data_IF_940765653451
#
_entry.id   IF_940765653451
#
_cell.length_a   1.000
_cell.length_b   1.000
_cell.length_c   1.000
_cell.angle_alpha   90.00
_cell.angle_beta   90.00
_cell.angle_gamma   90.00
#
_symmetry.space_group_name_H-M   'P 1'
#
loop_
_entity.id
_entity.type
_entity.pdbx_description
1 polymer ?
#
# COMPACT_ATOMS: atom_id res chain seq x y z
N UNK A 1 10.09 4.63 -10.28
CA UNK A 1 8.58 4.70 -10.31
C UNK A 1 8.31 4.39 -8.89
N UNK A 2 8.01 5.65 -7.61
CA UNK A 2 7.83 4.83 -6.43
C UNK A 2 6.07 4.76 -6.04
N UNK A 3 5.83 3.92 -6.13
CA UNK A 3 4.39 3.48 -5.95
C UNK A 3 3.47 3.98 -4.39
N UNK A 4 4.62 4.15 -3.52
CA UNK A 4 3.98 5.21 -2.24
C UNK A 4 3.92 6.32 -2.46
N UNK A 5 4.71 7.06 -3.11
CA UNK A 5 4.79 8.35 -3.65
C UNK A 5 3.59 8.30 -4.26
N UNK A 6 2.97 7.94 -5.08
CA UNK A 6 1.41 7.94 -5.76
C UNK A 6 0.39 7.98 -4.72
N UNK A 7 0.42 6.49 -4.03
CA UNK A 7 -0.43 6.60 -3.03
C UNK A 7 -1.01 7.20 -2.20
N UNK A 8 0.66 8.15 -1.68
CA UNK A 8 0.32 9.46 -0.41
C UNK A 8 -0.38 10.47 -1.52
N UNK A 9 -0.12 10.40 -2.68
CA UNK A 9 -1.30 11.49 -3.35
C UNK A 9 -2.60 11.61 -3.63
N UNK A 10 -3.03 10.27 -3.20
CA UNK A 10 -4.20 10.08 -3.21
C UNK A 10 -5.00 10.44 -2.04
N UNK A 11 -6.26 10.97 -1.75
CA UNK A 11 -6.69 11.47 -0.50
C UNK A 11 -7.14 10.07 0.65
N UNK A 12 -7.63 9.17 -0.45
CA UNK A 12 -8.52 8.11 -0.01
C UNK A 12 -7.81 6.84 0.61
N UNK A 13 -6.14 6.62 0.19
CA UNK A 13 -5.45 6.15 0.64
C UNK A 13 -4.95 6.55 2.67
N UNK A 14 -4.70 8.27 2.31
CA UNK A 14 -4.62 8.76 3.52
C UNK A 14 -5.68 9.03 4.62
N UNK A 15 -6.82 8.78 4.02
CA UNK A 15 -7.62 8.22 4.84
C UNK A 15 -7.39 7.11 5.43
N UNK A 16 -7.49 5.93 4.98
CA UNK A 16 -7.14 4.16 5.57
C UNK A 16 -5.88 4.59 6.25
N UNK A 17 -5.25 5.26 5.71
CA UNK A 17 -3.91 5.10 7.20
C UNK A 17 -4.62 5.97 8.51
N UNK A 18 -4.72 6.97 8.36
CA UNK A 18 -5.71 7.28 9.20
C UNK A 18 -6.67 6.71 10.37
N UNK A 19 -7.23 6.69 9.64
CA UNK A 19 -8.42 5.33 9.98
C UNK A 19 -7.72 4.01 11.08
N UNK A 20 -6.14 3.66 10.30
CA UNK A 20 -5.68 2.59 11.19
C UNK A 20 -4.92 3.36 12.08
N UNK A 21 -4.69 4.54 12.83
CA UNK A 21 -3.69 5.17 13.41
C UNK A 21 -2.00 4.67 12.77
N UNK A 22 -1.63 4.58 11.27
CA UNK A 22 -0.65 4.43 10.97
C UNK A 22 0.24 5.48 10.34
N UNK A 23 1.37 5.82 10.92
CA UNK A 23 2.17 6.94 10.38
C UNK A 23 2.98 6.56 8.93
N UNK A 24 2.62 7.50 7.74
CA UNK A 24 3.42 7.17 6.36
C UNK A 24 5.00 7.04 6.45
N UNK A 25 5.60 7.06 7.22
CA UNK A 25 7.25 6.55 7.56
C UNK A 25 7.02 5.09 7.98
N UNK A 26 5.85 4.70 8.72
CA UNK A 26 5.97 3.41 9.10
C UNK A 26 4.80 2.49 8.15
N UNK A 27 4.69 3.01 6.95
CA UNK A 27 4.23 1.97 5.75
C UNK A 27 5.07 1.44 4.48
N UNK A 28 4.97 0.17 4.35
CA UNK A 28 6.12 -0.65 3.34
C UNK A 28 4.61 -1.19 2.57
N UNK A 29 5.14 -1.29 1.15
CA UNK A 29 4.52 -1.91 0.50
C UNK A 29 5.39 -3.00 0.20
N UNK A 30 4.93 -4.33 0.10
CA UNK A 30 5.77 -5.83 -0.24
C UNK A 30 6.11 -5.44 -1.82
N UNK A 31 7.25 -5.98 -1.99
CA UNK A 31 7.62 -6.48 -3.58
C UNK A 31 6.90 -4.71 -4.65
N UNK A 32 7.70 -3.65 -3.67
CA UNK A 32 7.35 -2.23 -4.44
C UNK A 32 8.26 -2.77 -5.94
N UNK A 33 9.68 -2.71 -5.66
CA UNK A 33 10.08 -3.13 -7.30
C UNK A 33 9.45 -3.44 -8.30
N UNK A 34 9.26 -5.13 -7.70
CA UNK A 34 8.84 -5.56 -8.68
C UNK A 34 7.39 -5.29 -9.52
N UNK A 35 6.50 -4.48 -8.95
CA UNK A 35 5.73 -3.85 -9.37
C UNK A 35 5.63 -2.97 -10.11
N UNK A 36 6.87 -1.91 -9.54
CA UNK A 36 7.38 -0.91 -10.64
C UNK A 36 7.76 -1.44 -11.88
N UNK A 37 8.47 -2.65 -11.61
CA UNK A 37 9.26 -3.32 -13.27
C UNK A 37 7.80 -3.39 -14.08
N UNK A 38 6.93 -4.51 -13.43
CA UNK A 38 5.84 -5.09 -13.81
C UNK A 38 4.96 -3.89 -14.65
N UNK A 39 4.43 -2.58 -13.98
CA UNK A 39 3.67 -1.93 -14.37
C UNK A 39 4.47 -1.00 -15.78
N UNK A 40 6.20 -1.17 -15.31
CA UNK A 40 6.52 -0.31 -16.95
C UNK A 40 7.07 -1.27 -17.91
N UNK A 41 7.04 -2.83 -17.62
CA UNK A 41 6.95 -3.76 -18.59
C UNK A 41 5.20 -4.16 -18.93
N UNK A 42 4.48 -4.14 -18.87
CA UNK A 42 3.20 -4.12 -18.77
C UNK A 42 1.97 -3.13 -18.76
N UNK A 43 2.71 -1.81 -19.63
CA UNK A 43 2.11 -0.39 -19.08
C UNK A 43 0.40 -0.43 -19.70
N UNK A 44 -0.20 -1.40 -20.08
CA UNK A 44 -1.97 -2.20 -20.34
C UNK A 44 -2.34 -2.39 -19.49
N UNK A 45 -1.80 -3.03 -18.08
CA UNK A 45 -2.02 -3.42 -16.89
C UNK A 45 -2.04 -2.15 -15.96
N UNK A 46 -3.55 -2.21 -16.04
CA UNK A 46 -3.42 -1.12 -14.65
C UNK A 46 -4.11 -1.48 -13.03
N UNK A 47 -3.57 -2.50 -12.77
CA UNK A 47 -4.26 -3.26 -11.69
C UNK A 47 -3.41 -4.50 -11.48
N UNK A 48 -3.01 -4.74 -9.68
CA UNK A 48 -1.98 -5.69 -9.12
C UNK A 48 -2.70 -6.07 -7.92
N UNK A 49 -2.62 -7.27 -7.37
CA UNK A 49 -3.20 -7.26 -5.77
C UNK A 49 -1.47 -7.33 -5.71
N UNK A 50 -1.80 -6.47 -4.30
CA UNK A 50 -0.71 -5.59 -3.10
C UNK A 50 -1.02 -6.12 -1.95
N UNK A 51 -0.25 -6.27 -1.22
CA UNK A 51 0.49 -6.09 0.42
C UNK A 51 0.98 -4.88 0.75
N UNK A 52 -0.06 -4.31 1.72
CA UNK A 52 0.57 -2.74 2.10
C UNK A 52 0.98 -3.41 4.00
N UNK A 53 1.80 -2.96 4.48
CA UNK A 53 2.42 -3.50 5.91
C UNK A 53 2.43 -1.90 6.28
N UNK A 54 1.63 -2.07 7.33
CA UNK A 54 1.28 -0.66 8.08
C UNK A 54 1.48 -0.81 9.50
N UNK A 55 2.57 -0.28 10.40
CA UNK A 55 2.49 -0.19 11.75
C UNK A 55 2.34 0.79 12.98
N UNK A 56 1.53 0.35 13.91
CA UNK A 56 1.03 1.18 14.58
C UNK A 56 1.39 0.83 15.93
N UNK A 57 1.13 1.73 16.99
CA UNK A 57 1.29 1.40 18.66
C UNK A 57 0.54 0.03 18.87
N UNK A 58 -0.25 -0.63 18.38
CA UNK A 58 -0.94 -1.67 18.73
C UNK A 58 -0.38 -3.21 17.59
N UNK A 59 0.82 -2.96 16.90
CA UNK A 59 1.56 -3.61 15.87
C UNK A 59 1.38 -3.63 14.52
N UNK A 60 1.07 -4.57 13.79
CA UNK A 60 1.56 -4.73 12.43
C UNK A 60 0.17 -5.16 12.04
N UNK A 61 -0.25 -4.31 11.13
CA UNK A 61 -1.70 -4.05 9.99
C UNK A 61 -0.89 -4.74 8.97
N UNK A 62 -1.59 -5.58 7.86
CA UNK A 62 -1.23 -5.89 6.55
C UNK A 62 -2.40 -5.62 5.90
N UNK A 63 -2.50 -5.04 4.98
CA UNK A 63 -3.74 -4.52 4.49
C UNK A 63 -3.38 -5.37 2.90
N UNK A 64 -4.40 -5.96 2.81
CA UNK A 64 -4.59 -6.72 1.22
C UNK A 64 -5.51 -6.30 0.45
N UNK A 65 -5.16 -5.73 -0.96
CA UNK A 65 -6.59 -5.05 -2.12
C UNK A 65 -5.47 -4.88 -3.38
N UNK A 66 -6.27 -4.30 -4.34
CA UNK A 66 -6.15 -4.19 -5.39
C UNK A 66 -5.45 -2.62 -5.69
N UNK A 67 -4.46 -2.92 -6.27
CA UNK A 67 -3.56 -1.32 -6.59
C UNK A 67 -4.06 -1.13 -8.27
N UNK A 68 -4.76 -0.01 -8.31
CA UNK A 68 -5.56 0.85 -9.79
C UNK A 68 -4.41 1.51 -10.18
N UNK A 69 -3.50 1.52 -10.83
CA UNK A 69 -2.48 2.57 -11.21
C UNK A 69 -2.86 2.65 -13.04
N UNK A 70 -2.77 4.38 -13.45
CA UNK A 70 -2.67 4.86 -14.70
C UNK A 70 -1.54 5.74 -14.40
N UNK A 71 -1.03 4.91 -15.76
CA UNK A 71 0.51 5.71 -16.19
C UNK A 71 0.28 7.07 -16.90
N UNK A 72 -0.54 7.32 -17.64
CA UNK A 72 -0.88 8.69 -18.15
C UNK A 72 -1.21 9.69 -16.97
N UNK A 73 -2.37 9.31 -15.87
CA UNK A 73 -2.29 10.49 -15.21
C UNK A 73 -1.60 10.42 -13.80
N UNK A 74 -0.37 9.62 -13.90
CA UNK A 74 0.73 8.79 -12.44
C UNK A 74 -0.71 8.96 -11.58
N UNK A 75 -1.11 8.60 -11.10
CA UNK A 75 -2.32 8.40 -10.40
C UNK A 75 -2.23 6.77 -9.88
N UNK A 76 -1.79 6.32 -8.41
CA UNK A 76 -2.48 4.94 -7.88
C UNK A 76 -3.54 5.16 -6.91
N UNK A 77 -4.74 4.09 -6.75
CA UNK A 77 -5.58 3.87 -5.79
C UNK A 77 -5.71 2.61 -5.22
N UNK A 78 -5.73 2.19 -4.21
CA UNK A 78 -5.18 1.34 -3.31
C UNK A 78 -6.82 1.03 -2.83
N UNK A 79 -7.39 -0.20 -3.22
CA UNK A 79 -8.85 -0.62 -3.32
C UNK A 79 -8.79 -1.80 -2.02
N UNK A 80 -8.65 -1.50 -0.70
CA UNK A 80 -8.96 -2.46 0.15
C UNK A 80 -9.90 -3.49 0.59
N UNK A 81 -9.21 -4.93 0.29
CA UNK A 81 -10.35 -5.74 0.23
C UNK A 81 -10.20 -6.86 1.64
N UNK A 82 -9.36 -6.57 2.61
CA UNK A 82 -9.19 -7.17 3.72
C UNK A 82 -7.87 -6.83 4.66
N UNK A 83 -8.10 -7.26 5.66
CA UNK A 83 -6.60 -6.77 6.93
C UNK A 83 -6.54 -7.65 7.68
N UNK A 84 -5.34 -7.79 8.17
CA UNK A 84 -4.87 -8.82 9.12
C UNK A 84 -3.86 -8.21 9.92
N UNK A 85 -4.13 -8.11 11.44
CA UNK A 85 -3.43 -7.64 12.10
C UNK A 85 -2.20 -8.42 13.07
N UNK A 86 -1.61 -8.30 13.15
CA UNK A 86 -0.91 -9.59 13.91
C UNK A 86 -0.44 -8.36 15.47
N UNK A 87 -0.72 -8.80 16.35
CA UNK A 87 -0.25 -8.26 17.83
C UNK A 87 1.51 -8.31 17.58
N UNK A 88 1.91 -6.86 18.20
CA UNK A 88 3.69 -6.63 18.34
C UNK A 88 3.46 -8.02 19.38
N UNK A 89 4.78 -8.73 18.94
CA UNK A 89 5.41 -9.46 19.49
C UNK A 89 6.45 -8.81 20.85
N UNK A 90 5.59 -8.77 22.14
CA UNK A 90 6.16 -8.46 22.92
C UNK A 90 7.28 -9.70 23.47
N UNK A 91 8.39 -10.08 23.08
CA UNK A 91 9.19 -10.55 23.57
C UNK A 91 9.43 -10.50 24.45
N UNK A 92 9.23 -11.59 25.61
CA UNK A 92 9.86 -12.06 27.26
C UNK A 92 10.87 -11.75 26.97
#
# INVERSE_FOLDING_TARGET
>A
MNIKDLLLNGTSFLLLMKQYAIDIADIKIQDEELLADYFFKHPQLSKESICIEGKNEDGIINFFGTLHYNLFSKLAVFEMQGFEKSAGQELN
#
